data_IF_601509499350
#
_entry.id   IF_601509499350
#
_cell.length_a   1.000
_cell.length_b   1.000
_cell.length_c   1.000
_cell.angle_alpha   90.00
_cell.angle_beta   90.00
_cell.angle_gamma   90.00
#
_symmetry.space_group_name_H-M   'P 1'
#
loop_
_entity.id
_entity.type
_entity.pdbx_description
1 polymer ?
#
# COMPACT_ATOMS: atom_id res chain seq x y z
N UNK A 1 -3.11 -24.02 7.24
CA UNK A 1 -1.99 -23.27 6.51
C UNK A 1 -1.72 -21.81 7.01
N UNK A 2 -0.79 -21.35 6.88
CA UNK A 2 -0.25 -20.06 7.84
C UNK A 2 -1.11 -19.09 6.98
N UNK A 3 -1.95 -17.83 7.87
CA UNK A 3 -2.30 -16.41 7.76
C UNK A 3 -1.45 -16.22 6.74
N UNK A 4 -1.13 -14.87 5.82
CA UNK A 4 -0.47 -14.41 5.15
C UNK A 4 -0.02 -12.85 5.95
N UNK A 5 1.38 -12.66 6.35
CA UNK A 5 1.69 -11.62 7.38
C UNK A 5 1.20 -10.33 6.81
N UNK A 6 0.10 -10.20 5.95
CA UNK A 6 0.53 -8.86 5.04
C UNK A 6 -0.83 -9.03 4.85
N UNK A 7 -2.23 -8.43 4.36
CA UNK A 7 -3.07 -8.49 3.53
C UNK A 7 -3.53 -8.44 2.02
N UNK A 8 -3.56 -9.42 1.42
CA UNK A 8 -3.83 -8.65 -0.08
C UNK A 8 -4.29 -8.19 -0.83
N UNK A 9 -3.57 -7.17 -1.45
CA UNK A 9 -3.89 -6.70 -2.74
C UNK A 9 -4.88 -6.59 -3.58
N UNK A 10 -4.78 -5.51 -4.53
CA UNK A 10 -5.78 -5.32 -5.95
C UNK A 10 -5.46 -3.71 -6.20
N UNK A 11 -4.94 -3.94 -7.41
CA UNK A 11 -4.90 -2.47 -8.25
C UNK A 11 -4.09 -1.36 -6.99
N UNK A 12 -2.31 -1.20 -8.42
CA UNK A 12 -1.81 -0.52 -7.23
C UNK A 12 -1.28 0.82 -7.89
N UNK A 13 -1.34 2.10 -7.98
CA UNK A 13 -1.26 2.83 -8.17
C UNK A 13 -0.14 3.13 -7.77
N UNK A 14 0.75 3.73 -9.02
CA UNK A 14 2.09 3.78 -8.67
C UNK A 14 2.40 5.41 -9.30
N UNK A 15 3.22 6.04 -8.65
CA UNK A 15 3.45 7.84 -8.77
C UNK A 15 4.66 7.54 -8.59
N UNK A 16 5.86 8.07 -9.39
CA UNK A 16 7.09 8.32 -9.15
C UNK A 16 7.57 9.78 -9.63
N UNK A 17 8.81 10.38 -8.91
CA UNK A 17 8.57 11.71 -8.98
C UNK A 17 9.83 11.98 -8.84
N UNK A 18 10.85 12.90 -9.50
CA UNK A 18 12.22 13.10 -9.07
C UNK A 18 12.57 13.85 -7.47
N UNK A 19 13.22 13.54 -6.38
CA UNK A 19 13.11 14.15 -4.85
C UNK A 19 13.89 14.77 -4.97
N UNK A 20 15.21 14.84 -6.13
CA UNK A 20 16.03 15.68 -6.18
C UNK A 20 16.23 16.71 -7.22
N UNK A 21 16.76 17.44 -6.98
CA UNK A 21 17.31 18.72 -8.70
C UNK A 21 18.42 18.27 -9.01
N UNK A 22 19.54 16.98 -8.69
CA UNK A 22 20.63 16.46 -8.92
C UNK A 22 19.98 15.22 -9.18
N UNK A 23 18.80 14.57 -9.78
CA UNK A 23 18.29 13.33 -9.87
C UNK A 23 18.89 12.17 -9.63
N UNK A 24 19.01 12.62 -8.27
CA UNK A 24 19.97 10.84 -7.68
C UNK A 24 19.20 10.17 -6.78
N UNK A 25 17.68 10.62 -6.62
CA UNK A 25 16.67 9.55 -5.42
C UNK A 25 15.20 9.98 -6.47
N UNK A 26 14.27 8.96 -6.25
CA UNK A 26 13.10 9.42 -6.54
C UNK A 26 12.47 9.15 -5.59
N UNK A 27 10.81 9.77 -5.36
CA UNK A 27 10.34 9.37 -4.60
C UNK A 27 9.35 8.96 -5.30
N UNK A 28 8.80 7.53 -4.24
CA UNK A 28 8.12 6.77 -5.48
C UNK A 28 6.60 6.90 -4.41
N UNK A 29 5.40 6.72 -4.74
CA UNK A 29 4.32 6.48 -4.23
C UNK A 29 3.28 5.61 -4.61
N UNK A 30 3.01 4.82 -3.45
CA UNK A 30 2.47 3.51 -4.04
C UNK A 30 1.05 3.75 -3.20
N UNK A 31 -0.42 3.80 -3.73
CA UNK A 31 -1.48 3.55 -3.41
C UNK A 31 -1.86 2.05 -3.44
N UNK A 32 -2.48 1.50 -2.58
CA UNK A 32 -2.56 0.23 -2.59
C UNK A 32 -4.18 -0.33 -1.98
N UNK A 33 -5.24 -1.15 -2.54
CA UNK A 33 -6.74 -1.28 -2.07
C UNK A 33 -6.26 -2.58 -1.48
N UNK A 34 -6.41 -3.26 0.07
CA UNK A 34 -6.24 -3.88 0.62
C UNK A 34 -7.44 -4.79 0.16
N UNK A 35 -7.64 -6.04 0.11
CA UNK A 35 -8.90 -6.97 0.14
C UNK A 35 -9.04 -8.12 0.94
N UNK A 36 -9.84 -8.46 1.06
CA UNK A 36 -10.64 -9.97 2.10
C UNK A 36 -11.09 -10.44 1.14
N UNK A 37 -11.34 -12.33 1.30
CA UNK A 37 -12.41 -12.93 0.53
C UNK A 37 -12.30 -12.75 -0.99
N UNK A 38 -13.31 -12.59 -1.32
CA UNK A 38 -13.91 -12.38 -3.10
C UNK A 38 -13.67 -10.76 -3.39
N UNK A 39 -12.69 -10.84 -2.93
CA UNK A 39 -11.62 -9.46 -3.60
C UNK A 39 -13.13 -8.01 -3.15
N UNK A 40 -13.55 -8.22 -2.04
CA UNK A 40 -14.37 -7.19 -0.83
C UNK A 40 -13.02 -6.51 -0.51
N UNK A 41 -12.69 -5.17 -1.10
CA UNK A 41 -11.61 -3.73 -0.87
C UNK A 41 -12.36 -3.37 1.08
N UNK A 42 -11.05 -3.32 1.56
CA UNK A 42 -11.44 -2.97 3.42
C UNK A 42 -10.74 -1.79 3.36
N UNK A 43 -10.24 -1.31 2.76
CA UNK A 43 -9.81 0.58 2.65
C UNK A 43 -8.56 0.43 1.49
N UNK A 44 -8.24 1.85 1.67
CA UNK A 44 -6.61 2.21 1.13
C UNK A 44 -5.90 2.71 1.99
N UNK A 45 -4.50 2.22 1.18
CA UNK A 45 -3.06 2.85 2.01
C UNK A 45 -2.05 3.56 1.04
N UNK A 46 -1.79 4.17 1.23
CA UNK A 46 -0.88 5.07 0.65
C UNK A 46 0.61 5.40 1.34
N UNK A 47 1.79 4.54 0.68
CA UNK A 47 3.56 4.13 1.36
C UNK A 47 4.01 5.04 0.42
N UNK A 48 5.42 5.91 0.68
CA UNK A 48 5.97 6.58 0.19
C UNK A 48 7.44 6.18 0.47
N UNK A 49 8.10 5.71 -0.87
CA UNK A 49 9.30 5.30 -0.71
C UNK A 49 10.59 6.24 -1.18
N UNK A 50 11.56 6.68 -0.67
CA UNK A 50 12.67 6.68 -0.96
C UNK A 50 13.71 6.13 -2.03
N UNK A 51 13.75 5.92 -3.19
CA UNK A 51 14.37 4.63 -3.76
C UNK A 51 15.65 5.77 -4.44
N UNK A 52 17.28 5.04 -3.95
CA UNK A 52 18.10 5.68 -4.54
C UNK A 52 18.63 5.14 -5.83
N UNK A 53 20.18 5.44 -6.11
CA UNK A 53 20.42 4.75 -7.48
C UNK A 53 21.35 4.08 -7.44
N UNK A 54 21.93 3.46 -6.46
CA UNK A 54 21.96 2.32 -5.81
C UNK A 54 21.47 1.06 -5.58
N UNK A 55 19.82 1.39 -5.91
CA UNK A 55 19.36 0.54 -5.54
C UNK A 55 18.45 0.32 -3.84
N UNK A 56 19.13 1.33 -2.99
CA UNK A 56 18.75 1.26 -1.97
C UNK A 56 17.07 2.07 -1.82
N UNK A 57 16.23 1.37 -0.89
CA UNK A 57 14.63 1.61 -0.90
C UNK A 57 14.35 1.98 0.91
N UNK A 58 13.90 3.24 1.05
CA UNK A 58 14.29 3.51 2.28
C UNK A 58 11.99 3.76 1.91
N UNK A 59 11.70 2.92 3.26
CA UNK A 59 10.17 3.56 3.57
C UNK A 59 10.15 5.17 4.35
N UNK A 60 9.63 6.35 3.60
CA UNK A 60 9.67 7.16 4.31
C UNK A 60 8.28 7.92 5.15
N UNK A 61 7.22 6.90 4.39
CA UNK A 61 6.09 6.94 5.28
C UNK A 61 4.97 5.80 5.20
N UNK A 62 4.04 5.94 6.18
CA UNK A 62 2.83 4.92 5.58
C UNK A 62 1.53 5.90 6.03
N UNK A 63 0.58 5.66 5.27
CA UNK A 63 -0.30 6.32 5.75
C UNK A 63 -2.01 5.56 5.05
N UNK A 64 -2.45 5.32 6.43
CA UNK A 64 -4.20 4.58 5.67
C UNK A 64 -4.97 6.04 5.22
N UNK A 65 -5.68 5.85 4.80
CA UNK A 65 -6.27 6.60 4.14
C UNK A 65 -7.60 6.60 4.42
N UNK A 66 -8.36 5.33 4.09
CA UNK A 66 -9.95 4.99 4.49
C UNK A 66 -10.20 3.96 4.76
N UNK A 67 -11.29 3.41 5.62
CA UNK A 67 -11.55 2.22 5.86
C UNK A 67 -12.94 1.83 4.78
N UNK A 68 -12.82 0.63 4.36
CA UNK A 68 -14.35 0.57 3.28
C UNK A 68 -14.77 -0.44 4.16
N UNK A 69 -16.18 0.00 4.54
CA UNK A 69 -17.17 -1.50 5.27
C UNK A 69 -17.19 -2.39 4.65
N UNK A 70 -16.63 -3.75 5.61
CA UNK A 70 -17.10 -4.93 5.62
C UNK A 70 -18.95 -5.42 5.49
N UNK A 71 -19.38 -6.11 4.31
CA UNK A 71 -20.40 -6.56 4.03
C UNK A 71 -20.98 -7.31 5.62
N UNK A 72 -22.38 -7.54 5.97
CA UNK A 72 -22.53 -7.75 7.76
C UNK A 72 -22.00 -9.36 7.69
N UNK A 73 -21.88 -9.56 6.59
CA UNK A 73 -21.40 -11.28 6.26
C UNK A 73 -20.02 -11.80 6.84
N UNK A 74 -19.28 -10.57 6.67
CA UNK A 74 -17.78 -10.31 6.74
C UNK A 74 -17.03 -10.09 7.67
N UNK A 75 -17.86 -9.27 8.57
CA UNK A 75 -17.50 -8.23 9.47
C UNK A 75 -16.71 -9.49 10.68
N UNK A 76 -17.08 -10.70 10.89
CA UNK A 76 -16.00 -11.73 11.52
C UNK A 76 -14.85 -12.01 11.24
N UNK A 77 -14.30 -11.39 10.30
CA UNK A 77 -13.32 -12.35 9.37
C UNK A 77 -12.38 -11.64 10.16
N UNK A 78 -12.33 -10.40 10.24
CA UNK A 78 -11.20 -9.89 10.88
C UNK A 78 -11.52 -9.65 12.39
N UNK A 79 -10.97 -10.27 13.53
CA UNK A 79 -11.22 -10.08 15.05
C UNK A 79 -9.77 -9.81 15.45
#
# INVERSE_FOLDING_TARGET
MHPPTYAPFIGTQVTCEAASTNKTTYSVTVVVTPFVGAHVSVGVDEIKFLVGLSGDVTTVSYKHVEDHKLPPHLQDLYR
#
